data_IF_906645865400
#
_entry.id   IF_906645865400
#
_cell.length_a   1.000
_cell.length_b   1.000
_cell.length_c   1.000
_cell.angle_alpha   90.00
_cell.angle_beta   90.00
_cell.angle_gamma   90.00
#
_symmetry.space_group_name_H-M   'P 1'
#
loop_
_entity.id
_entity.type
_entity.pdbx_description
1 polymer ?
#
# COMPACT_ATOMS: atom_id res chain seq x y z
N UNK A 1 -39.14 44.51 -6.82
CA UNK A 1 -38.17 43.61 -8.23
C UNK A 1 -39.01 42.57 -8.54
N UNK A 2 -40.10 42.60 -8.76
CA UNK A 2 -41.00 41.12 -8.98
C UNK A 2 -40.15 41.00 -10.81
N UNK A 3 -39.76 39.89 -11.16
CA UNK A 3 -39.61 39.10 -11.71
C UNK A 3 -40.49 38.01 -12.05
N UNK A 4 -41.23 38.04 -12.95
CA UNK A 4 -42.14 37.48 -13.35
C UNK A 4 -41.19 36.61 -14.64
N UNK A 5 -41.67 35.19 -15.11
CA UNK A 5 -41.25 34.41 -16.17
C UNK A 5 -42.65 33.43 -16.54
N UNK A 6 -43.13 33.36 -17.46
CA UNK A 6 -44.19 32.72 -18.14
C UNK A 6 -44.07 31.27 -18.86
N UNK A 7 -44.79 30.92 -18.00
CA UNK A 7 -46.06 29.55 -18.95
C UNK A 7 -45.07 28.77 -20.29
N UNK A 8 -45.30 27.37 -19.87
CA UNK A 8 -45.14 26.02 -20.53
C UNK A 8 -45.47 25.87 -22.11
N UNK A 9 -44.83 25.44 -23.17
CA UNK A 9 -45.79 25.01 -24.10
C UNK A 9 -45.41 23.15 -24.42
N UNK A 10 -46.53 22.78 -24.37
CA UNK A 10 -46.40 21.51 -24.52
C UNK A 10 -46.81 21.59 -26.16
N UNK A 11 -45.91 20.91 -26.72
CA UNK A 11 -46.18 20.34 -28.39
C UNK A 11 -46.18 19.44 -29.19
N UNK A 12 -46.95 18.32 -28.98
CA UNK A 12 -46.63 16.99 -29.40
C UNK A 12 -46.31 17.09 -31.04
N UNK A 13 -45.57 16.48 -31.42
CA UNK A 13 -45.46 15.47 -32.69
C UNK A 13 -44.96 13.88 -32.45
N UNK A 14 -46.06 13.34 -33.20
CA UNK A 14 -45.80 12.00 -33.24
C UNK A 14 -45.29 11.25 -35.01
N UNK A 15 -44.41 10.74 -34.64
CA UNK A 15 -43.46 9.90 -36.03
C UNK A 15 -43.39 8.47 -35.57
N UNK A 16 -44.01 8.08 -36.50
CA UNK A 16 -43.75 6.42 -36.21
C UNK A 16 -42.44 5.99 -37.07
N UNK A 17 -42.55 4.64 -36.31
CA UNK A 17 -41.32 3.50 -37.10
C UNK A 17 -40.20 3.47 -37.86
N UNK A 18 -39.47 3.00 -37.49
CA UNK A 18 -38.55 1.35 -38.11
C UNK A 18 -38.25 0.57 -37.12
N UNK A 19 -38.25 -0.10 -37.24
CA UNK A 19 -37.74 -1.69 -36.38
C UNK A 19 -35.89 -1.78 -37.40
N UNK A 20 -34.71 -2.21 -36.54
CA UNK A 20 -34.08 -2.93 -37.34
C UNK A 20 -33.34 -3.01 -36.16
N UNK A 21 -33.40 -4.57 -35.89
CA UNK A 21 -32.61 -5.87 -34.86
C UNK A 21 -31.24 -5.45 -35.78
N UNK A 22 -30.25 -4.66 -34.90
CA UNK A 22 -28.72 -5.36 -34.86
C UNK A 22 -28.49 -5.73 -33.73
N UNK A 23 -28.07 -6.79 -33.71
CA UNK A 23 -27.51 -7.96 -32.59
C UNK A 23 -26.36 -6.96 -31.94
N UNK A 24 -27.34 -6.96 -30.53
CA UNK A 24 -25.89 -6.54 -29.20
C UNK A 24 -24.66 -7.50 -29.61
N UNK A 25 -23.65 -7.52 -29.81
CA UNK A 25 -22.49 -8.49 -29.77
C UNK A 25 -22.76 -8.20 -28.25
N UNK A 26 -22.83 -9.72 -27.65
CA UNK A 26 -22.88 -9.99 -25.88
C UNK A 26 -21.25 -9.55 -25.71
N UNK A 27 -21.33 -8.95 -24.33
CA UNK A 27 -20.21 -8.27 -24.14
C UNK A 27 -19.32 -9.92 -24.24
N UNK A 28 -18.52 -9.79 -24.60
CA UNK A 28 -16.89 -10.78 -24.80
C UNK A 28 -16.43 -10.81 -23.07
N UNK A 29 -17.30 -12.26 -22.47
CA UNK A 29 -16.50 -12.55 -21.54
C UNK A 29 -15.24 -13.28 -21.84
N UNK A 30 -13.97 -12.69 -21.26
CA UNK A 30 -12.94 -13.36 -20.39
C UNK A 30 -12.18 -12.13 -20.48
N UNK A 31 -12.20 -11.18 -19.96
CA UNK A 31 -10.95 -10.49 -19.40
C UNK A 31 -11.01 -10.69 -17.71
N UNK A 32 -9.94 -12.16 -17.32
CA UNK A 32 -10.20 -12.57 -16.01
C UNK A 32 -9.32 -11.23 -15.75
N UNK A 33 -9.72 -10.66 -15.18
CA UNK A 33 -9.11 -9.40 -14.63
C UNK A 33 -9.04 -9.58 -13.09
N UNK A 34 -7.59 -10.02 -12.83
CA UNK A 34 -7.07 -10.86 -11.53
C UNK A 34 -7.81 -9.35 -10.24
N UNK A 35 -8.47 -9.61 -9.51
CA UNK A 35 -8.63 -8.89 -8.49
C UNK A 35 -7.42 -8.88 -7.98
N UNK A 36 -7.72 -7.76 -6.82
CA UNK A 36 -6.49 -7.93 -5.48
C UNK A 36 -6.32 -9.27 -4.69
N UNK A 37 -7.73 -9.71 -3.67
CA UNK A 37 -7.62 -10.83 -3.94
C UNK A 37 -7.10 -11.97 -4.34
N UNK A 38 -7.04 -12.38 -5.43
CA UNK A 38 -6.53 -13.52 -6.25
C UNK A 38 -5.20 -12.89 -6.69
N UNK A 39 -4.79 -12.15 -6.35
CA UNK A 39 -3.02 -11.76 -6.59
C UNK A 39 -2.32 -12.32 -5.14
N UNK A 40 -3.26 -11.60 -4.33
CA UNK A 40 -2.85 -11.80 -2.99
C UNK A 40 -2.17 -13.48 -2.17
N UNK A 41 -3.95 -13.74 -3.13
CA UNK A 41 -3.62 -14.96 -2.43
C UNK A 41 -2.74 -16.12 -3.51
N UNK A 42 -2.09 -15.99 -5.15
CA UNK A 42 -1.36 -16.19 -5.48
C UNK A 42 0.47 -16.03 -5.22
N UNK A 43 0.23 -15.21 -4.70
CA UNK A 43 1.69 -14.82 -4.16
C UNK A 43 2.24 -15.30 -2.16
N UNK A 44 0.44 -15.86 -1.84
CA UNK A 44 0.66 -16.59 -0.92
C UNK A 44 0.81 -18.19 -0.66
N UNK A 45 0.29 -18.54 -1.97
CA UNK A 45 0.55 -19.91 -2.33
C UNK A 45 2.39 -20.05 -2.60
N UNK A 46 3.12 -19.31 -3.02
CA UNK A 46 4.46 -19.52 -2.96
C UNK A 46 5.14 -19.14 -1.62
N UNK A 47 4.25 -18.61 -0.46
CA UNK A 47 4.67 -19.04 0.69
C UNK A 47 4.61 -20.70 1.25
N UNK A 48 3.43 -21.08 0.58
CA UNK A 48 3.38 -22.84 1.08
C UNK A 48 4.04 -23.67 -0.14
N UNK A 49 3.92 -23.37 -0.94
CA UNK A 49 4.76 -24.11 -1.63
C UNK A 49 6.20 -24.63 -1.52
N UNK A 50 6.66 -23.89 -0.64
CA UNK A 50 7.76 -23.02 -0.62
C UNK A 50 8.24 -23.14 1.03
N UNK A 51 8.19 -24.45 1.28
CA UNK A 51 8.78 -24.77 2.86
C UNK A 51 10.18 -24.84 2.74
N UNK A 52 10.43 -23.25 2.96
CA UNK A 52 11.64 -22.68 3.12
C UNK A 52 12.53 -22.66 4.52
N UNK A 53 13.17 -23.75 5.08
CA UNK A 53 13.79 -23.90 6.49
C UNK A 53 14.87 -22.66 6.90
N UNK A 54 15.08 -21.94 5.59
CA UNK A 54 15.88 -21.13 6.07
C UNK A 54 15.85 -20.01 4.93
N UNK A 55 15.72 -18.59 5.58
CA UNK A 55 15.70 -17.40 4.68
C UNK A 55 17.74 -17.11 5.14
N UNK A 56 17.95 -17.44 3.82
CA UNK A 56 19.22 -17.02 3.87
C UNK A 56 20.03 -15.69 3.60
N UNK A 57 19.44 -15.03 3.15
CA UNK A 57 19.62 -13.28 3.03
C UNK A 57 20.48 -12.81 4.55
N UNK A 58 21.34 -12.09 4.18
CA UNK A 58 22.12 -11.09 5.06
C UNK A 58 22.22 -9.42 4.76
N UNK A 59 23.10 -8.42 5.56
CA UNK A 59 22.56 -7.68 5.72
C UNK A 59 23.47 -6.91 4.01
N UNK A 60 24.14 -7.81 3.53
CA UNK A 60 24.59 -7.04 2.57
C UNK A 60 23.87 -7.84 1.37
N UNK A 61 23.07 -8.20 1.12
CA UNK A 61 21.49 -8.59 0.27
C UNK A 61 20.58 -7.15 0.15
N UNK A 62 21.06 -6.09 0.78
CA UNK A 62 20.72 -5.40 0.78
C UNK A 62 20.74 -3.83 -0.03
N UNK A 63 20.45 -3.84 -1.17
CA UNK A 63 20.95 -2.90 -2.43
C UNK A 63 20.76 -1.20 -1.93
N UNK A 64 19.27 -1.08 -1.83
CA UNK A 64 19.68 0.59 -1.07
C UNK A 64 20.35 0.64 -0.28
N UNK A 65 20.97 1.88 -0.63
CA UNK A 65 21.91 2.87 0.07
C UNK A 65 22.13 3.73 1.28
N UNK A 66 20.42 3.70 1.11
CA UNK A 66 20.11 4.80 2.15
C UNK A 66 19.26 3.48 3.35
N UNK A 67 18.99 2.57 2.95
CA UNK A 67 18.54 1.95 4.00
C UNK A 67 19.77 0.73 4.72
N UNK A 68 20.54 0.32 4.01
CA UNK A 68 22.23 0.18 4.37
C UNK A 68 22.65 0.75 5.37
N UNK A 69 22.81 2.07 5.13
CA UNK A 69 23.67 3.27 5.96
C UNK A 69 22.33 3.07 7.58
N UNK A 70 21.52 3.03 7.71
CA UNK A 70 20.43 2.83 8.54
C UNK A 70 20.45 1.87 9.21
N UNK A 71 20.27 0.52 8.95
CA UNK A 71 20.76 -0.49 9.57
C UNK A 71 22.10 -0.93 9.98
N UNK A 72 23.65 -0.53 9.10
CA UNK A 72 24.63 -0.08 9.45
C UNK A 72 24.66 1.08 11.13
N UNK A 73 23.75 1.98 11.00
CA UNK A 73 24.03 3.00 12.20
C UNK A 73 23.03 2.25 13.10
N UNK A 74 22.45 1.29 13.23
CA UNK A 74 21.55 0.58 14.21
C UNK A 74 22.63 -0.97 14.34
N UNK A 75 23.71 -1.14 13.75
CA UNK A 75 24.24 -2.61 13.55
C UNK A 75 25.62 -1.85 14.72
N UNK A 76 25.87 -0.41 14.52
CA UNK A 76 27.16 0.10 15.37
C UNK A 76 26.73 0.99 16.33
N UNK A 77 25.41 0.44 16.40
CA UNK A 77 24.71 1.73 17.96
C UNK A 77 25.52 0.90 18.85
N UNK A 78 25.89 1.87 20.20
CA UNK A 78 27.34 1.49 20.82
C UNK A 78 26.86 1.46 22.37
N UNK A 79 25.56 2.35 22.73
CA UNK A 79 24.74 2.54 23.83
C UNK A 79 23.40 2.13 23.67
N UNK A 80 22.40 1.69 24.35
CA UNK A 80 20.94 1.71 24.52
C UNK A 80 20.64 2.89 23.54
N UNK A 81 20.43 4.59 24.18
CA UNK A 81 20.27 5.04 24.18
C UNK A 81 20.26 5.54 22.38
N UNK A 82 21.35 5.69 21.89
CA UNK A 82 21.88 5.48 20.71
C UNK A 82 21.15 5.13 19.66
N UNK A 83 21.19 3.27 20.58
CA UNK A 83 20.04 2.48 19.71
C UNK A 83 18.66 2.81 19.97
N UNK A 84 17.90 3.35 20.48
CA UNK A 84 16.68 3.84 20.61
C UNK A 84 16.12 4.80 20.11
N UNK A 85 17.08 6.01 19.61
CA UNK A 85 17.37 6.80 18.86
C UNK A 85 17.01 6.54 17.42
N UNK A 86 18.12 5.78 17.12
CA UNK A 86 17.73 5.54 15.53
C UNK A 86 16.83 4.70 15.10
N UNK A 87 16.76 4.15 15.82
CA UNK A 87 15.01 3.10 15.88
C UNK A 87 14.48 3.73 16.00
N UNK A 88 13.79 4.63 16.57
CA UNK A 88 12.84 5.61 16.42
C UNK A 88 13.12 6.53 15.27
N UNK A 89 13.89 7.27 15.00
CA UNK A 89 14.24 7.94 13.73
C UNK A 89 14.12 6.92 12.61
N UNK A 90 14.23 6.17 12.77
CA UNK A 90 13.82 5.18 11.20
C UNK A 90 12.43 4.61 11.48
N UNK A 91 11.44 5.06 12.73
CA UNK A 91 10.66 4.12 12.78
C UNK A 91 9.27 3.48 11.60
N UNK A 92 9.89 4.71 10.73
CA UNK A 92 8.28 4.21 8.97
C UNK A 92 9.43 2.77 8.56
N UNK A 93 10.54 3.12 8.56
CA UNK A 93 11.19 2.05 7.73
C UNK A 93 10.84 0.57 8.75
N UNK A 94 11.00 0.76 9.38
CA UNK A 94 10.97 -0.68 10.45
C UNK A 94 9.65 -0.77 10.75
N UNK A 95 8.39 0.05 10.47
CA UNK A 95 7.33 -0.47 10.91
C UNK A 95 6.97 -1.05 9.66
N UNK A 96 7.40 -0.24 8.16
CA UNK A 96 7.02 -1.24 6.94
C UNK A 96 7.46 -2.83 6.69
N UNK A 97 8.48 -2.71 7.40
CA UNK A 97 9.44 -4.07 7.67
C UNK A 97 8.41 -5.04 8.59
N UNK A 98 7.76 -4.43 9.32
CA UNK A 98 7.05 -5.19 10.54
C UNK A 98 8.31 -5.35 11.79
N UNK A 99 9.80 -4.76 11.71
CA UNK A 99 10.62 -5.02 12.93
C UNK A 99 10.66 -3.47 14.07
N UNK A 100 9.73 -2.64 13.97
CA UNK A 100 9.67 -1.52 14.81
C UNK A 100 9.39 -1.79 15.98
N UNK A 101 9.78 -2.37 16.75
CA UNK A 101 9.74 -2.66 18.30
C UNK A 101 10.58 -1.53 19.31
N UNK A 102 10.41 -1.44 20.74
CA UNK A 102 10.80 -1.12 21.57
C UNK A 102 12.15 -1.68 22.07
N UNK A 103 13.17 -1.25 22.46
CA UNK A 103 14.16 -2.20 22.91
C UNK A 103 14.98 -1.78 24.13
N UNK A 104 14.73 -2.81 25.17
CA UNK A 104 15.30 -2.88 26.25
C UNK A 104 16.89 -3.32 26.74
N UNK A 105 17.27 -3.99 25.77
CA UNK A 105 18.61 -4.04 25.21
C UNK A 105 19.57 -3.87 24.42
N UNK A 106 20.92 -3.81 24.25
CA UNK A 106 21.86 -3.35 23.28
C UNK A 106 21.65 -4.20 21.96
N UNK A 107 21.85 -5.48 23.12
CA UNK A 107 21.68 -7.17 22.08
C UNK A 107 20.69 -7.24 21.32
N UNK A 108 19.69 -6.59 21.41
CA UNK A 108 18.07 -6.50 20.38
C UNK A 108 18.49 -6.13 18.96
N UNK A 109 19.24 -5.35 18.56
CA UNK A 109 19.85 -4.53 17.77
C UNK A 109 19.97 -5.34 16.60
N UNK A 110 20.45 -7.19 16.93
CA UNK A 110 20.55 -8.37 16.41
C UNK A 110 19.06 -8.86 15.37
N UNK A 111 18.46 -9.19 16.27
CA UNK A 111 16.68 -9.56 16.14
C UNK A 111 15.97 -8.68 14.91
N UNK A 112 16.28 -6.97 15.36
CA UNK A 112 15.97 -6.08 14.56
C UNK A 112 16.40 -6.15 12.95
N UNK A 113 17.90 -6.20 12.26
CA UNK A 113 18.86 -6.57 11.63
C UNK A 113 17.87 -7.89 10.86
N UNK A 114 17.89 -9.30 11.52
CA UNK A 114 17.67 -10.44 11.11
C UNK A 114 16.15 -10.28 10.59
N UNK A 115 15.10 -9.81 11.54
CA UNK A 115 13.66 -9.18 10.58
C UNK A 115 13.48 -8.70 9.63
N UNK A 116 14.73 -7.89 9.89
CA UNK A 116 14.62 -6.73 8.65
C UNK A 116 14.68 -7.57 7.04
N UNK A 117 15.94 -8.61 7.01
CA UNK A 117 16.37 -8.77 6.47
C UNK A 117 15.30 -9.94 5.63
N UNK A 118 15.33 -10.98 6.59
CA UNK A 118 13.73 -11.80 6.16
C UNK A 118 12.83 -11.02 5.85
N UNK A 119 12.15 -9.91 6.29
CA UNK A 119 11.60 -8.81 5.72
C UNK A 119 11.49 -8.99 3.81
N UNK A 120 12.84 -8.31 3.77
CA UNK A 120 13.40 -8.53 2.23
C UNK A 120 13.05 -9.57 1.23
N UNK A 121 14.01 -10.66 2.32
CA UNK A 121 14.13 -11.71 1.33
C UNK A 121 12.82 -12.38 1.38
N UNK A 122 11.68 -12.25 2.17
CA UNK A 122 10.45 -12.93 1.68
C UNK A 122 10.16 -11.97 0.61
N UNK A 123 9.95 -10.39 0.21
CA UNK A 123 9.39 -9.88 -0.63
C UNK A 123 9.98 -10.22 -1.80
N UNK A 124 11.14 -10.50 -1.71
CA UNK A 124 11.97 -11.04 -3.23
C UNK A 124 11.56 -12.85 -3.62
N UNK A 125 11.40 -13.42 -2.26
CA UNK A 125 10.64 -15.12 -2.54
C UNK A 125 9.39 -14.62 -3.30
N UNK A 126 8.47 -13.79 -3.03
CA UNK A 126 6.99 -13.91 -3.39
C UNK A 126 7.07 -13.08 -4.60
N UNK A 127 8.57 -12.68 -5.28
CA UNK A 127 8.43 -12.12 -6.79
C UNK A 127 7.54 -11.04 -6.12
N UNK A 128 7.61 -10.17 -5.28
CA UNK A 128 6.50 -9.43 -5.16
C UNK A 128 6.24 -7.86 -5.81
N UNK A 129 7.68 -7.29 -6.14
CA UNK A 129 8.01 -6.16 -6.52
C UNK A 129 7.19 -5.94 -8.18
N UNK A 130 7.86 -7.59 -8.83
CA UNK A 130 6.99 -7.96 -10.09
C UNK A 130 5.50 -8.03 -10.11
N UNK A 131 4.78 -8.90 -9.17
CA UNK A 131 3.35 -8.70 -9.17
C UNK A 131 3.14 -7.23 -8.83
N UNK A 132 3.47 -6.45 -8.18
CA UNK A 132 3.37 -4.79 -8.11
C UNK A 132 3.16 -4.14 -9.41
N UNK A 133 4.69 -4.37 -10.14
CA UNK A 133 4.63 -3.84 -11.45
C UNK A 133 3.34 -4.27 -12.68
N UNK A 134 3.06 -5.56 -12.77
CA UNK A 134 1.87 -6.00 -13.29
C UNK A 134 0.92 -5.66 -13.13
N UNK A 135 0.36 -5.30 -11.39
CA UNK A 135 -0.85 -4.94 -11.09
C UNK A 135 -1.22 -4.04 -10.27
N UNK A 136 -0.20 -2.90 -11.29
CA UNK A 136 -0.07 -1.64 -10.17
C UNK A 136 -1.86 -1.05 -9.69
N UNK A 137 -2.40 -0.91 -10.72
CA UNK A 137 -3.68 -0.35 -10.83
C UNK A 137 -4.67 -1.60 -9.69
N UNK A 138 -4.51 -2.31 -9.53
CA UNK A 138 -4.85 -2.86 -8.64
C UNK A 138 -4.37 -3.28 -6.86
N UNK A 139 -3.15 -3.44 -6.94
CA UNK A 139 -2.71 -3.32 -5.86
C UNK A 139 -2.13 -2.09 -5.06
N UNK A 140 -2.40 -0.53 -5.95
CA UNK A 140 -1.75 0.91 -5.42
C UNK A 140 -2.68 1.15 -4.35
N UNK A 141 -4.11 1.07 -4.29
CA UNK A 141 -5.05 1.28 -3.50
C UNK A 141 -4.91 0.53 -2.11
N UNK A 142 -4.24 -0.75 -1.91
CA UNK A 142 -4.13 -1.40 -0.73
C UNK A 142 -2.72 -0.95 -0.09
N UNK A 143 -1.68 -0.29 -1.30
CA UNK A 143 -0.37 0.12 -0.54
C UNK A 143 -0.21 1.68 -0.08
N UNK A 144 -1.16 2.38 -0.99
CA UNK A 144 -1.07 3.75 -0.23
C UNK A 144 -2.65 4.37 0.58
N UNK A 145 -2.33 4.59 1.58
CA UNK A 145 -3.47 5.70 2.30
C UNK A 145 -3.72 6.70 1.43
N UNK A 146 -5.02 6.51 1.37
CA UNK A 146 -5.66 7.42 0.64
C UNK A 146 -6.57 8.13 1.76
N UNK A 147 -6.00 9.38 1.94
CA UNK A 147 -6.62 10.31 3.00
C UNK A 147 -8.03 10.62 2.35
N UNK A 148 -9.25 9.89 3.19
CA UNK A 148 -10.67 10.59 2.56
C UNK A 148 -10.66 11.62 3.94
N UNK A 149 -10.58 13.24 2.85
CA UNK A 149 -10.78 14.29 3.27
C UNK A 149 -12.14 13.97 4.29
N UNK A 150 -12.60 14.24 5.44
CA UNK A 150 -13.25 14.09 6.55
C UNK A 150 -14.39 15.28 5.86
N UNK A 151 -15.05 15.06 4.97
CA UNK A 151 -16.19 16.43 4.91
C UNK A 151 -17.08 16.61 6.02
N UNK A 152 -17.29 17.52 6.55
CA UNK A 152 -17.61 17.98 7.84
C UNK A 152 -18.75 17.67 8.40
N UNK A 153 -19.50 16.43 7.87
CA UNK A 153 -20.99 16.28 8.41
C UNK A 153 -21.17 15.27 9.41
N UNK A 154 -19.52 15.02 10.29
CA UNK A 154 -19.69 14.45 11.51
C UNK A 154 -18.36 14.97 12.53
N UNK A 155 -18.23 16.36 12.40
CA UNK A 155 -17.29 16.73 13.81
C UNK A 155 -18.20 17.69 14.76
N UNK A 156 -19.03 16.96 15.68
CA UNK A 156 -19.34 17.50 16.57
C UNK A 156 -18.99 16.84 17.85
N UNK A 157 -17.76 16.52 18.02
CA UNK A 157 -17.22 16.26 19.96
C UNK A 157 -15.59 15.91 19.42
N UNK A 158 -14.78 16.52 20.54
CA UNK A 158 -13.53 16.45 20.81
C UNK A 158 -12.37 17.14 19.95
N UNK A 159 -11.71 17.94 20.61
CA UNK A 159 -10.43 18.14 20.20
C UNK A 159 -9.66 17.41 20.43
N UNK A 160 -9.03 16.85 19.85
CA UNK A 160 -7.29 16.40 19.65
C UNK A 160 -6.29 16.59 18.56
N UNK A 161 -5.30 17.25 18.95
CA UNK A 161 -4.17 17.12 17.73
C UNK A 161 -3.95 16.29 16.86
N UNK A 162 -4.16 17.02 15.70
CA UNK A 162 -3.85 16.14 14.31
C UNK A 162 -2.18 15.98 13.72
N UNK A 163 -1.24 14.83 14.68
CA UNK A 163 -0.01 15.16 14.08
C UNK A 163 -0.12 14.67 12.47
N UNK A 164 0.88 15.41 11.97
CA UNK A 164 0.79 15.23 10.54
C UNK A 164 1.75 13.98 10.43
N UNK A 165 1.32 12.85 9.88
CA UNK A 165 2.22 12.15 8.74
C UNK A 165 2.60 12.33 7.88
N UNK A 166 3.51 12.61 7.44
CA UNK A 166 3.79 12.97 6.02
C UNK A 166 4.17 11.26 5.55
N UNK A 167 3.30 10.29 4.60
CA UNK A 167 3.44 9.59 4.09
C UNK A 167 4.76 9.76 2.95
N UNK A 168 5.70 9.78 3.08
CA UNK A 168 6.73 10.18 1.69
C UNK A 168 6.40 8.78 0.77
N UNK A 169 6.01 9.24 -0.42
CA UNK A 169 6.25 7.84 -1.45
C UNK A 169 7.42 7.22 -1.60
N UNK A 170 7.67 6.46 -1.19
CA UNK A 170 9.33 6.29 -1.63
C UNK A 170 9.21 5.84 -3.16
N UNK A 171 10.08 6.50 -4.00
CA UNK A 171 10.87 6.01 -5.52
C UNK A 171 11.31 4.58 -5.69
N UNK A 172 10.29 4.17 -6.22
CA UNK A 172 10.61 2.59 -7.13
C UNK A 172 11.23 2.80 -8.22
#
# INVERSE_FOLDING_TARGET
MDIYAPVITEEDDEFETTAHCLDVPEPIEEQSSLTAPDIIANLALAIDQKNHPSFSATLKDVSDEGIVKVLEEIQNAATLESLQDVIFKNSTLLQTAGCFRHVSNIKEKHTILEEYVRFKDGLATLNFLTALQNHQSVLAPFLSHTEKKLTQKVATRGKKNPRHFAFVLWPL
#
